data_IF_835705603898
#
_entry.id   IF_835705603898
#
_cell.length_a   1.000
_cell.length_b   1.000
_cell.length_c   1.000
_cell.angle_alpha   90.00
_cell.angle_beta   90.00
_cell.angle_gamma   90.00
#
_symmetry.space_group_name_H-M   'P 1'
#
loop_
_entity.id
_entity.type
_entity.pdbx_description
1 polymer ?
#
# COMPACT_ATOMS: atom_id res chain seq x y z
N UNK A 1 -16.27 18.53 -36.50
CA UNK A 1 -16.22 17.52 -35.11
C UNK A 1 -16.08 16.11 -35.48
N UNK A 2 -14.52 15.82 -34.93
CA UNK A 2 -14.38 14.32 -35.13
C UNK A 2 -14.71 13.62 -34.53
N UNK A 3 -15.47 12.84 -34.72
CA UNK A 3 -15.95 11.55 -33.77
C UNK A 3 -14.07 10.68 -33.43
N UNK A 4 -13.64 11.18 -32.75
CA UNK A 4 -12.42 10.44 -31.82
C UNK A 4 -13.06 9.10 -31.84
N UNK A 5 -12.70 8.04 -32.12
CA UNK A 5 -13.41 6.69 -31.82
C UNK A 5 -12.79 6.04 -30.42
N UNK A 6 -13.65 6.09 -29.57
CA UNK A 6 -12.87 5.36 -27.97
C UNK A 6 -12.85 4.42 -27.95
N UNK A 7 -11.49 4.47 -28.48
CA UNK A 7 -10.42 3.20 -28.32
C UNK A 7 -10.33 2.76 -26.21
N UNK A 8 -11.60 1.60 -26.39
CA UNK A 8 -11.32 1.03 -24.92
C UNK A 8 -9.63 1.37 -24.63
N UNK A 9 -9.65 1.97 -23.44
CA UNK A 9 -8.44 1.42 -22.97
C UNK A 9 -8.36 0.35 -21.76
N UNK A 10 -7.57 -0.51 -22.45
CA UNK A 10 -6.89 -1.89 -21.47
C UNK A 10 -6.62 -1.65 -20.39
N UNK A 11 -7.60 -1.74 -19.22
CA UNK A 11 -7.05 -1.02 -17.98
C UNK A 11 -5.47 -2.07 -17.47
N UNK A 12 -4.89 -1.26 -16.87
CA UNK A 12 -3.47 -1.72 -16.49
C UNK A 12 -3.42 -2.93 -15.97
N UNK A 13 -2.44 -3.84 -16.60
CA UNK A 13 -2.34 -4.90 -16.33
C UNK A 13 -1.07 -5.49 -16.51
N UNK A 14 -0.38 -6.75 -16.39
CA UNK A 14 0.31 -7.82 -16.20
C UNK A 14 0.70 -9.11 -16.32
N UNK A 15 -0.38 -10.05 -16.51
CA UNK A 15 -0.47 -11.09 -16.89
C UNK A 15 0.59 -11.87 -16.56
N UNK A 16 1.67 -11.51 -16.87
CA UNK A 16 2.99 -12.19 -17.64
C UNK A 16 3.46 -11.91 -16.13
N UNK A 17 3.76 -11.00 -15.45
CA UNK A 17 3.89 -10.77 -13.84
C UNK A 17 3.23 -11.50 -12.85
N UNK A 18 2.32 -11.16 -13.35
CA UNK A 18 1.12 -12.05 -12.41
C UNK A 18 1.58 -13.68 -12.05
N UNK A 19 1.70 -14.36 -13.82
CA UNK A 19 2.04 -15.40 -13.51
C UNK A 19 3.39 -15.99 -13.10
N UNK A 20 4.82 -14.97 -13.24
CA UNK A 20 5.69 -15.19 -12.25
C UNK A 20 5.84 -14.74 -11.11
N UNK A 21 4.69 -14.13 -10.47
CA UNK A 21 4.86 -14.17 -8.99
C UNK A 21 4.02 -15.26 -7.93
N UNK A 22 3.46 -15.55 -8.88
CA UNK A 22 2.60 -16.90 -8.40
C UNK A 22 3.82 -17.92 -8.84
N UNK A 23 4.34 -17.97 -9.60
CA UNK A 23 5.18 -19.09 -10.20
C UNK A 23 6.61 -19.46 -8.87
N UNK A 24 6.97 -17.89 -8.71
CA UNK A 24 7.75 -17.98 -7.74
C UNK A 24 6.81 -18.03 -6.26
N UNK A 25 6.20 -18.12 -5.60
CA UNK A 25 5.28 -18.70 -4.58
C UNK A 25 5.44 -20.19 -4.38
N UNK A 26 4.91 -20.45 -5.96
CA UNK A 26 4.79 -22.14 -5.70
C UNK A 26 6.36 -22.89 -5.47
N UNK A 27 7.53 -22.47 -6.48
CA UNK A 27 9.00 -22.75 -6.08
C UNK A 27 9.23 -22.32 -4.62
N UNK A 28 9.18 -21.40 -4.17
CA UNK A 28 9.58 -20.89 -3.27
C UNK A 28 9.12 -21.28 -1.73
N UNK A 29 7.85 -21.75 -1.83
CA UNK A 29 6.95 -22.07 -0.89
C UNK A 29 6.86 -20.69 -0.07
N UNK A 30 6.84 -21.08 1.56
CA UNK A 30 6.83 -20.25 2.68
C UNK A 30 7.20 -18.96 2.37
N UNK A 31 8.40 -18.60 2.07
CA UNK A 31 8.82 -17.45 2.21
C UNK A 31 8.76 -16.27 1.13
N UNK A 32 8.71 -16.86 -0.02
CA UNK A 32 8.26 -16.18 -1.32
C UNK A 32 6.77 -15.68 -0.79
N UNK A 33 5.88 -16.74 -0.60
CA UNK A 33 4.31 -16.73 0.14
C UNK A 33 4.45 -14.82 0.95
N UNK A 34 5.28 -14.90 1.93
CA UNK A 34 5.45 -14.06 2.89
C UNK A 34 5.98 -12.66 2.48
N UNK A 35 6.55 -13.16 1.46
CA UNK A 35 7.16 -11.75 1.00
C UNK A 35 5.71 -11.05 -0.13
N UNK A 36 5.24 -12.30 -0.75
CA UNK A 36 4.55 -11.91 -2.02
C UNK A 36 2.76 -11.35 -1.32
N UNK A 37 2.53 -11.51 0.25
CA UNK A 37 1.44 -11.10 1.44
C UNK A 37 1.66 -10.20 1.26
N UNK A 38 3.17 -9.60 1.70
CA UNK A 38 3.06 -8.34 2.34
C UNK A 38 3.17 -6.96 1.55
N UNK A 39 3.08 -7.42 0.18
CA UNK A 39 2.84 -6.44 -1.24
C UNK A 39 1.52 -6.45 -1.46
N UNK A 40 0.82 -7.67 -1.14
CA UNK A 40 -0.51 -7.88 -2.25
C UNK A 40 -0.99 -8.02 -1.07
N UNK A 41 -1.80 -7.06 -0.40
CA UNK A 41 -2.57 -7.17 0.88
C UNK A 41 -4.74 -7.08 0.17
N UNK A 42 -4.45 -7.17 -1.03
CA UNK A 42 -6.16 -7.33 -1.70
C UNK A 42 -5.72 -7.90 -2.62
N UNK A 43 -6.83 -9.12 -3.16
CA UNK A 43 -6.77 -10.14 -4.09
C UNK A 43 -7.10 -9.44 -5.06
N UNK A 44 -7.52 -7.96 -5.61
CA UNK A 44 -8.05 -7.88 -6.71
C UNK A 44 -6.67 -6.81 -7.36
N UNK A 45 -5.60 -7.16 -6.52
CA UNK A 45 -4.65 -7.01 -7.18
C UNK A 45 -3.66 -7.37 -8.43
N UNK A 46 -4.81 -8.86 -8.16
CA UNK A 46 -4.47 -9.73 -9.40
C UNK A 46 -5.41 -9.45 -10.70
N UNK A 47 -5.21 -8.83 -11.70
CA UNK A 47 -6.59 -8.48 -13.17
C UNK A 47 -6.94 -9.97 -13.53
N UNK A 48 -5.86 -11.18 -13.86
CA UNK A 48 -6.64 -12.66 -13.98
C UNK A 48 -7.20 -12.89 -12.68
N UNK A 49 -8.71 -13.32 -13.06
CA UNK A 49 -9.70 -13.61 -12.54
C UNK A 49 -9.19 -15.29 -11.80
N UNK A 50 -8.60 -16.47 -13.01
CA UNK A 50 -7.49 -17.28 -12.85
C UNK A 50 -6.74 -17.21 -11.62
N UNK A 51 -5.70 -16.13 -11.72
CA UNK A 51 -4.68 -15.45 -11.19
C UNK A 51 -5.21 -15.32 -9.44
N UNK A 52 -6.34 -14.32 -9.99
CA UNK A 52 -7.00 -14.37 -8.42
C UNK A 52 -7.23 -15.47 -7.53
N UNK A 53 -8.18 -16.33 -8.32
CA UNK A 53 -8.49 -17.75 -7.79
C UNK A 53 -7.06 -18.65 -6.84
N UNK A 54 -6.02 -18.50 -8.17
CA UNK A 54 -4.91 -19.22 -7.36
C UNK A 54 -3.89 -18.54 -6.19
N UNK A 55 -4.20 -17.52 -5.91
CA UNK A 55 -3.49 -16.61 -5.22
C UNK A 55 -4.57 -16.84 -4.18
N UNK A 56 -5.89 -16.74 -3.88
CA UNK A 56 -6.73 -17.17 -2.62
C UNK A 56 -6.66 -18.53 -2.10
N UNK A 57 -6.45 -19.36 -2.93
CA UNK A 57 -6.04 -21.16 -2.65
C UNK A 57 -4.65 -21.07 -2.02
N UNK A 58 -3.65 -20.75 -2.41
CA UNK A 58 -2.11 -19.90 -1.95
C UNK A 58 -2.27 -19.87 -0.13
N UNK A 59 -3.16 -18.22 -0.43
CA UNK A 59 -3.07 -17.84 1.08
C UNK A 59 -3.86 -18.91 1.51
N UNK A 60 -4.93 -19.58 1.18
CA UNK A 60 -5.37 -20.44 2.17
C UNK A 60 -4.83 -21.60 3.11
N UNK A 61 -3.71 -21.97 2.16
CA UNK A 61 -2.98 -23.67 2.38
C UNK A 61 -1.68 -22.94 3.22
N UNK A 62 -1.28 -21.60 2.91
CA UNK A 62 -0.07 -20.87 3.67
C UNK A 62 -0.62 -21.09 5.50
N UNK A 63 -2.05 -20.09 5.46
CA UNK A 63 -2.54 -19.94 6.89
C UNK A 63 -3.25 -21.15 7.60
N UNK A 64 -3.24 -22.69 6.86
CA UNK A 64 -3.74 -23.34 7.49
C UNK A 64 -2.43 -24.63 7.23
N UNK A 65 -1.20 -23.72 7.47
CA UNK A 65 0.44 -24.89 7.29
C UNK A 65 0.17 -25.94 6.49
N UNK A 66 -0.68 -25.79 5.39
CA UNK A 66 -0.70 -27.14 4.45
C UNK A 66 0.79 -26.33 3.69
N UNK A 67 1.66 -27.51 3.16
CA UNK A 67 2.78 -27.23 2.29
C UNK A 67 2.18 -26.98 0.69
N UNK A 68 2.61 -25.75 0.01
CA UNK A 68 1.74 -25.48 -1.08
C UNK A 68 3.10 -26.18 -2.04
N UNK A 69 2.18 -26.74 -2.64
CA UNK A 69 2.53 -27.85 -4.16
C UNK A 69 1.63 -28.11 -5.04
N UNK A 70 1.76 -28.23 -6.17
CA UNK A 70 0.99 -28.46 -7.08
C UNK A 70 -0.41 -29.59 -7.00
N UNK A 71 -0.18 -30.32 -6.58
CA UNK A 71 -1.33 -31.60 -5.99
C UNK A 71 -2.22 -30.70 -5.11
N UNK A 72 -1.36 -30.15 -3.77
CA UNK A 72 -2.37 -29.87 -2.48
C UNK A 72 -3.41 -28.22 -3.02
N UNK A 73 -2.35 -27.73 -4.03
CA UNK A 73 -2.99 -26.46 -5.02
C UNK A 73 -3.95 -26.58 -5.79
N UNK A 74 -3.89 -27.71 -6.55
CA UNK A 74 -4.73 -27.83 -7.60
C UNK A 74 -5.82 -28.75 -7.10
N UNK A 75 -6.23 -29.39 -6.00
CA UNK A 75 -6.80 -29.75 -4.84
C UNK A 75 -7.79 -29.43 -4.62
N UNK A 76 -6.89 -27.86 -3.56
CA UNK A 76 -7.78 -26.60 -3.12
C UNK A 76 -8.36 -25.69 -4.45
N UNK A 77 -8.04 -25.40 -5.31
CA UNK A 77 -8.16 -24.69 -6.52
C UNK A 77 -9.84 -25.66 -6.73
N UNK A 78 -9.61 -26.84 -7.19
CA UNK A 78 -11.11 -27.36 -7.33
C UNK A 78 -12.12 -27.79 -6.44
N UNK A 79 -11.79 -27.57 -5.04
CA UNK A 79 -12.86 -27.82 -4.35
C UNK A 79 -13.55 -26.14 -3.99
N UNK A 80 -12.80 -25.02 -4.35
CA UNK A 80 -13.39 -23.72 -4.39
C UNK A 80 -13.72 -23.30 -5.82
N UNK A 81 -13.31 -23.64 -6.42
CA UNK A 81 -13.95 -23.67 -7.76
C UNK A 81 -14.72 -24.83 -8.88
N UNK A 82 -14.71 -25.79 -8.35
CA UNK A 82 -15.12 -27.22 -8.46
C UNK A 82 -14.09 -27.95 -10.13
N UNK A 83 -13.33 -26.81 -10.53
CA UNK A 83 -12.14 -27.07 -11.55
C UNK A 83 -10.92 -26.73 -11.10
N UNK A 84 -9.92 -27.42 -11.78
CA UNK A 84 -8.69 -27.09 -11.76
C UNK A 84 -7.92 -27.28 -13.31
N UNK A 85 -6.97 -26.66 -13.60
CA UNK A 85 -5.96 -26.43 -14.77
C UNK A 85 -5.04 -26.78 -14.46
N UNK A 86 -4.43 -27.80 -14.73
CA UNK A 86 -3.20 -28.40 -13.96
C UNK A 86 -2.20 -28.29 -15.01
N UNK A 87 -2.95 -28.49 -16.30
CA UNK A 87 -1.68 -27.69 -17.22
C UNK A 87 -1.16 -26.09 -17.38
N UNK A 88 -2.36 -25.37 -16.25
CA UNK A 88 -1.89 -23.43 -16.08
C UNK A 88 -1.33 -23.74 -15.18
N UNK A 89 -1.27 -24.58 -13.95
CA UNK A 89 -0.48 -24.06 -12.31
C UNK A 89 0.71 -25.05 -13.36
N UNK A 90 1.09 -26.15 -13.97
CA UNK A 90 2.49 -26.39 -14.08
C UNK A 90 2.75 -25.22 -15.13
N UNK A 91 2.91 -24.68 -15.81
CA UNK A 91 2.93 -23.41 -16.75
C UNK A 91 3.36 -22.48 -15.61
N UNK A 92 3.33 -22.33 -14.78
CA UNK A 92 3.99 -21.28 -13.50
C UNK A 92 5.21 -21.99 -12.84
N UNK A 93 5.67 -23.27 -12.88
CA UNK A 93 6.74 -23.41 -12.82
C UNK A 93 7.82 -23.38 -13.56
N UNK A 94 7.65 -23.27 -14.36
CA UNK A 94 8.35 -22.55 -15.71
C UNK A 94 9.36 -21.15 -15.63
N UNK A 95 8.92 -21.09 -14.46
CA UNK A 95 9.83 -19.44 -14.20
C UNK A 95 10.69 -19.57 -13.63
N UNK A 96 12.05 -18.76 -14.68
CA UNK A 96 13.53 -19.13 -14.20
C UNK A 96 14.07 -19.12 -12.83
N UNK A 97 13.73 -18.09 -12.42
CA UNK A 97 14.48 -17.35 -10.45
C UNK A 97 13.23 -17.26 -9.95
N UNK A 98 13.18 -17.44 -8.47
CA UNK A 98 12.68 -17.02 -7.10
C UNK A 98 13.28 -15.64 -6.41
N UNK A 99 14.63 -15.39 -7.15
CA UNK A 99 15.26 -13.94 -6.82
C UNK A 99 14.76 -13.00 -7.17
N UNK A 100 12.94 -12.98 -8.16
CA UNK A 100 12.65 -11.77 -8.12
C UNK A 100 11.28 -11.24 -7.94
N UNK A 101 11.45 -12.22 -6.24
CA UNK A 101 9.81 -12.46 -6.12
C UNK A 101 9.20 -11.06 -5.67
N UNK A 102 10.30 -10.38 -4.90
CA UNK A 102 9.27 -8.54 -4.31
C UNK A 102 9.51 -7.55 -6.00
N UNK A 103 9.94 -8.50 -6.73
CA UNK A 103 10.28 -7.01 -8.20
C UNK A 103 9.04 -7.09 -8.57
N UNK A 104 8.58 -8.40 -8.35
CA UNK A 104 7.47 -8.90 -9.29
C UNK A 104 6.05 -8.63 -8.28
N UNK A 105 6.26 -8.39 -7.09
CA UNK A 105 5.04 -8.25 -6.10
C UNK A 105 4.43 -6.61 -6.53
N UNK A 106 6.05 -6.00 -6.37
CA UNK A 106 5.92 -4.81 -6.82
C UNK A 106 5.20 -4.26 -7.72
N UNK A 107 5.40 -4.62 -8.91
CA UNK A 107 4.92 -4.46 -10.30
C UNK A 107 2.99 -4.96 -10.90
N UNK A 108 2.76 -5.82 -9.72
CA UNK A 108 1.40 -6.27 -9.76
C UNK A 108 0.55 -5.17 -8.81
N UNK A 109 1.15 -4.90 -7.76
CA UNK A 109 0.22 -3.84 -6.99
C UNK A 109 0.54 -2.63 -7.73
N UNK A 110 2.05 -1.98 -8.08
CA UNK A 110 1.45 -0.75 -8.95
C UNK A 110 0.22 -1.00 -10.08
N UNK A 111 0.76 -2.12 -10.62
CA UNK A 111 -0.58 -2.01 -12.12
C UNK A 111 -1.67 -2.23 -11.25
N UNK A 112 -2.50 -2.49 -10.19
CA UNK A 112 -3.31 -2.33 -9.10
C UNK A 112 -4.25 -1.30 -8.74
N UNK A 113 -2.31 -0.68 -8.18
CA UNK A 113 -2.79 0.67 -7.83
C UNK A 113 -3.28 1.57 -9.40
N UNK A 114 -2.76 1.81 -10.41
CA UNK A 114 -3.09 2.13 -11.79
C UNK A 114 -4.72 2.04 -12.07
N UNK A 115 -4.48 0.55 -12.10
CA UNK A 115 -6.60 0.47 -12.37
C UNK A 115 -7.40 0.89 -11.13
N UNK A 116 -7.32 0.86 -9.93
CA UNK A 116 -8.22 1.07 -8.97
C UNK A 116 -7.98 2.77 -9.59
N UNK A 117 -7.09 3.72 -9.11
CA UNK A 117 -6.88 5.17 -9.70
C UNK A 117 -7.97 5.53 -11.03
N UNK A 118 -7.90 5.02 -12.25
CA UNK A 118 -8.24 5.01 -13.37
C UNK A 118 -9.47 4.46 -13.22
N UNK A 119 -10.39 3.39 -12.81
CA UNK A 119 -11.18 3.28 -12.27
C UNK A 119 -12.27 4.55 -11.67
N UNK A 120 -11.67 4.37 -10.14
CA UNK A 120 -11.86 5.85 -9.62
C UNK A 120 -12.02 7.13 -10.19
N UNK A 121 -11.38 7.68 -10.79
CA UNK A 121 -11.50 8.87 -11.59
C UNK A 121 -12.23 8.87 -12.41
N UNK A 122 -12.56 7.52 -13.36
CA UNK A 122 -13.90 7.47 -14.36
C UNK A 122 -15.20 7.82 -13.47
N UNK A 123 -15.10 6.90 -13.02
CA UNK A 123 -16.29 7.12 -11.32
C UNK A 123 -16.64 8.52 -11.00
N UNK A 124 -15.47 9.27 -10.32
CA UNK A 124 -15.52 10.59 -10.45
C UNK A 124 -15.46 11.68 -11.39
N UNK A 125 -15.36 11.32 -12.82
CA UNK A 125 -15.77 11.72 -13.81
C UNK A 125 -17.32 11.61 -14.07
N UNK A 126 -17.64 10.19 -14.44
CA UNK A 126 -19.21 9.96 -14.46
C UNK A 126 -19.75 10.68 -13.65
N UNK A 127 -20.16 10.83 -11.90
CA UNK A 127 -20.78 11.63 -10.80
C UNK A 127 -20.35 12.77 -11.43
N UNK A 128 -19.54 13.72 -11.70
CA UNK A 128 -19.25 15.15 -12.02
C UNK A 128 -20.90 15.59 -12.67
N UNK A 129 -21.21 15.15 -13.40
CA UNK A 129 -22.48 15.54 -14.75
C UNK A 129 -23.40 14.74 -13.99
N UNK A 130 -23.75 14.47 -12.63
CA UNK A 130 -24.77 14.11 -11.82
C UNK A 130 -25.52 15.59 -10.56
N UNK A 131 -26.21 15.27 -9.82
CA UNK A 131 -26.48 15.80 -8.79
C UNK A 131 -25.37 16.15 -7.87
N UNK A 132 -25.10 17.18 -7.27
CA UNK A 132 -23.84 17.65 -6.92
C UNK A 132 -23.52 16.98 -5.37
N UNK A 133 -25.21 16.63 -4.62
CA UNK A 133 -24.62 15.84 -3.44
C UNK A 133 -24.14 14.91 -3.64
N UNK A 134 -24.28 13.82 -4.75
CA UNK A 134 -23.06 12.50 -4.75
C UNK A 134 -21.89 12.43 -5.08
N UNK A 135 -21.94 13.88 -5.64
CA UNK A 135 -20.24 14.62 -6.11
C UNK A 135 -19.37 14.29 -4.59
N UNK A 136 -19.87 15.34 -3.86
CA UNK A 136 -19.34 15.22 -2.67
C UNK A 136 -18.56 13.68 -1.87
N UNK A 137 -19.58 12.63 -1.81
CA UNK A 137 -19.94 11.56 -1.26
C UNK A 137 -18.66 10.90 -2.11
N UNK A 138 -18.67 11.03 -3.33
CA UNK A 138 -17.61 10.09 -4.46
C UNK A 138 -16.24 10.91 -4.28
N UNK A 139 -15.87 11.97 -3.89
CA UNK A 139 -14.36 12.33 -3.90
C UNK A 139 -14.11 12.60 -2.40
N UNK A 140 -14.87 12.30 -1.47
CA UNK A 140 -14.16 11.40 -0.24
C UNK A 140 -13.99 9.99 -0.31
N UNK A 141 -14.59 9.24 -1.25
CA UNK A 141 -14.13 8.20 -1.03
C UNK A 141 -13.04 7.93 -2.02
N UNK A 142 -12.76 8.63 -3.39
CA UNK A 142 -11.71 8.65 -3.97
C UNK A 142 -10.13 8.84 -3.13
N UNK A 143 -10.88 10.29 -2.48
CA UNK A 143 -9.23 10.62 -1.67
C UNK A 143 -9.29 9.63 -0.62
N UNK A 144 -9.85 8.67 -0.19
CA UNK A 144 -9.69 7.82 1.36
C UNK A 144 -8.99 6.60 0.30
N UNK A 145 -9.58 6.22 -1.30
CA UNK A 145 -8.94 5.36 -1.82
C UNK A 145 -7.43 5.26 -2.22
N UNK A 146 -7.04 6.51 -2.85
CA UNK A 146 -5.99 7.14 -2.89
C UNK A 146 -4.85 7.41 -1.61
N UNK A 147 -5.58 7.84 -0.48
CA UNK A 147 -4.64 7.15 0.83
C UNK A 147 -4.60 6.16 1.24
N UNK A 148 -5.20 5.12 1.29
CA UNK A 148 -5.01 3.43 1.22
C UNK A 148 -4.59 3.16 0.61
N UNK A 149 -4.09 3.90 -0.86
CA UNK A 149 -2.80 2.89 -2.17
C UNK A 149 -1.73 3.37 -1.57
N UNK A 150 -1.75 4.56 -1.16
CA UNK A 150 -0.13 5.23 -0.86
C UNK A 150 0.37 4.72 0.71
N UNK A 151 -0.61 4.11 1.47
CA UNK A 151 0.04 3.85 2.69
C UNK A 151 0.71 2.05 2.60
N UNK A 152 0.04 1.44 1.48
CA UNK A 152 0.31 0.37 1.15
C UNK A 152 2.03 -0.54 0.58
N UNK A 153 3.04 0.80 0.51
CA UNK A 153 4.05 0.39 0.56
C UNK A 153 4.58 -0.39 1.51
N UNK A 154 4.78 -1.74 1.51
CA UNK A 154 5.66 -2.36 2.37
C UNK A 154 6.49 -1.49 2.78
N UNK A 155 6.95 -0.83 4.63
CA UNK A 155 7.86 -0.20 4.98
C UNK A 155 9.02 -1.57 4.26
N UNK A 156 10.03 -0.98 3.63
CA UNK A 156 11.42 -1.62 3.68
C UNK A 156 11.12 -1.88 4.95
N UNK A 157 12.31 -3.21 5.12
CA UNK A 157 12.40 -3.99 6.53
C UNK A 157 13.80 -2.83 6.79
N UNK A 158 13.23 -1.56 7.10
CA UNK A 158 14.38 -0.43 7.61
C UNK A 158 15.27 -1.49 8.46
N UNK A 159 16.70 -1.37 7.69
CA UNK A 159 17.28 -2.52 8.06
C UNK A 159 17.79 -1.60 9.63
N UNK A 160 18.09 -2.18 10.63
CA UNK A 160 18.62 -1.20 12.07
C UNK A 160 19.59 -0.54 11.47
N UNK A 161 20.42 -1.05 10.89
CA UNK A 161 21.82 0.02 10.39
C UNK A 161 21.19 1.91 9.67
N UNK A 162 19.81 1.24 8.66
CA UNK A 162 19.39 2.35 8.07
C UNK A 162 18.51 3.23 8.91
N UNK A 163 18.01 2.85 9.64
CA UNK A 163 17.57 3.21 10.73
C UNK A 163 18.15 4.31 11.76
N UNK A 164 19.15 3.94 11.82
CA UNK A 164 20.90 4.58 12.89
C UNK A 164 21.77 5.49 11.99
N UNK A 165 21.24 4.95 10.60
CA UNK A 165 21.86 6.55 9.50
C UNK A 165 21.28 7.57 9.23
N UNK A 166 19.65 7.22 9.09
CA UNK A 166 18.79 7.96 9.58
C UNK A 166 18.94 8.45 10.51
N UNK A 167 18.85 8.45 11.92
CA UNK A 167 18.80 9.15 13.06
C UNK A 167 20.35 9.72 12.71
N UNK A 168 21.74 9.34 12.52
CA UNK A 168 22.69 10.31 12.78
C UNK A 168 22.52 11.77 11.16
N UNK A 169 21.66 11.23 10.28
CA UNK A 169 21.78 12.42 9.35
C UNK A 169 20.35 13.42 9.87
N UNK A 170 19.45 12.94 10.37
CA UNK A 170 18.71 14.17 11.22
C UNK A 170 20.09 14.34 12.40
N UNK A 171 20.92 13.64 13.22
CA UNK A 171 21.12 14.50 14.06
C UNK A 171 22.25 15.26 14.15
N UNK A 172 23.02 15.56 12.34
CA UNK A 172 23.89 16.19 11.80
C UNK A 172 22.98 17.20 11.34
N UNK A 173 21.62 17.16 10.59
CA UNK A 173 21.13 18.25 9.84
C UNK A 173 20.51 19.29 10.70
N UNK A 174 20.63 18.89 11.91
CA UNK A 174 19.73 19.46 13.44
C UNK A 174 18.49 19.05 12.39
N UNK A 175 17.76 18.67 14.31
CA UNK A 175 16.21 18.07 14.48
C UNK A 175 15.04 19.53 14.23
N UNK A 176 14.70 19.19 13.12
CA UNK A 176 13.79 20.35 12.40
C UNK A 176 12.77 20.88 13.55
N UNK A 177 13.21 21.52 14.21
CA UNK A 177 12.89 22.21 15.93
C UNK A 177 12.50 23.16 15.69
N UNK A 178 10.95 23.70 16.12
CA UNK A 178 10.29 25.21 16.17
C UNK A 178 10.87 25.71 17.17
N UNK A 179 11.63 26.75 17.32
CA UNK A 179 11.69 27.09 18.74
C UNK A 179 10.40 27.05 19.56
N UNK A 180 9.77 27.58 20.65
CA UNK A 180 9.28 28.43 21.31
C UNK A 180 8.99 29.94 21.65
N UNK A 181 10.55 30.33 20.43
CA UNK A 181 10.91 32.07 21.23
C UNK A 181 11.05 32.36 22.47
N UNK A 182 10.95 31.50 23.46
CA UNK A 182 10.87 31.52 24.95
C UNK A 182 12.31 30.58 25.83
N UNK A 183 13.28 31.83 25.54
CA UNK A 183 15.17 31.06 25.97
C UNK A 183 14.59 29.45 27.21
N UNK A 184 14.16 29.83 28.28
CA UNK A 184 13.49 29.22 29.12
C UNK A 184 12.55 27.72 28.50
N UNK A 185 11.73 27.75 28.06
CA UNK A 185 11.21 26.75 27.30
C UNK A 185 11.80 25.82 26.45
N UNK A 186 12.81 26.87 25.47
CA UNK A 186 13.36 26.18 24.64
C UNK A 186 15.10 24.82 25.21
N UNK A 187 15.10 25.82 26.49
CA UNK A 187 16.25 25.48 27.06
C UNK A 187 16.08 24.27 27.79
N UNK A 188 14.12 24.19 28.40
CA UNK A 188 13.75 23.15 29.14
C UNK A 188 13.05 21.94 28.45
N UNK A 189 12.54 22.57 27.12
CA UNK A 189 11.95 21.62 26.35
C UNK A 189 12.48 21.11 25.15
N UNK A 190 13.28 21.94 24.88
CA UNK A 190 13.92 21.52 23.44
C UNK A 190 13.16 22.25 22.04
N UNK A 191 11.83 22.83 22.30
CA UNK A 191 10.97 23.41 21.02
C UNK A 191 10.27 22.12 20.59
N UNK A 192 9.16 22.49 19.23
CA UNK A 192 8.25 21.13 18.79
C UNK A 192 9.13 20.57 17.79
N UNK A 193 8.90 19.66 17.56
CA UNK A 193 9.33 18.68 16.83
C UNK A 193 8.15 18.84 15.49
N UNK A 194 8.68 19.38 14.21
CA UNK A 194 7.87 19.38 13.42
C UNK A 194 7.30 17.82 12.99
N UNK A 195 6.07 17.78 12.33
CA UNK A 195 5.60 16.44 11.67
C UNK A 195 5.04 15.95 13.45
N UNK A 196 5.14 16.38 14.23
CA UNK A 196 4.42 15.69 15.53
C UNK A 196 3.72 16.78 16.20
N UNK A 197 2.44 16.13 17.27
CA UNK A 197 1.76 17.03 18.08
C UNK A 197 2.05 17.22 19.66
N UNK A 198 2.05 18.85 19.80
CA UNK A 198 2.52 19.28 20.83
C UNK A 198 1.75 19.45 21.67
N UNK A 199 1.36 18.53 22.76
CA UNK A 199 -0.14 18.91 23.96
C UNK A 199 0.74 19.69 24.75
N UNK A 200 -0.43 20.93 25.01
CA UNK A 200 -0.34 21.59 26.30
C UNK A 200 -1.36 21.33 27.34
N UNK A 201 -0.84 20.92 28.20
CA UNK A 201 -1.83 20.12 29.67
C UNK A 201 -1.61 21.27 30.85
N UNK A 202 -2.84 21.68 31.72
CA UNK A 202 -3.12 22.23 32.63
C UNK A 202 -4.18 22.95 33.52
N UNK A 203 -4.20 22.85 34.27
CA UNK A 203 -5.70 23.03 35.12
C UNK A 203 -6.69 24.27 34.55
N UNK A 204 -7.48 24.62 34.71
CA UNK A 204 -8.20 25.42 34.08
C UNK A 204 -7.97 26.48 35.07
N UNK A 205 -7.49 28.11 33.97
CA UNK A 205 -7.21 29.37 34.50
C UNK A 205 -5.63 28.97 34.11
N UNK A 206 -5.29 28.22 34.36
CA UNK A 206 -3.37 28.56 34.33
C UNK A 206 -2.74 28.86 33.11
N UNK A 207 -3.55 29.68 32.13
CA UNK A 207 -3.35 30.30 31.20
C UNK A 207 -2.54 29.75 29.83
N UNK A 208 -2.94 28.17 29.70
CA UNK A 208 -2.62 27.64 28.92
C UNK A 208 -2.89 28.47 27.48
N UNK A 209 -4.61 28.97 27.01
CA UNK A 209 -4.28 29.61 26.07
C UNK A 209 -2.98 30.75 25.35
N UNK A 210 -3.02 31.47 26.37
CA UNK A 210 -2.20 32.48 26.48
C UNK A 210 -0.84 31.91 26.39
N UNK A 211 -0.61 30.85 27.01
CA UNK A 211 1.26 30.44 26.53
C UNK A 211 1.12 30.34 25.09
N UNK A 212 0.15 29.23 24.41
CA UNK A 212 -0.21 29.06 23.21
C UNK A 212 0.04 30.32 22.28
N UNK A 213 -0.75 31.17 22.81
CA UNK A 213 -0.94 32.63 21.65
C UNK A 213 0.66 33.59 21.34
N UNK A 214 1.25 33.44 22.64
CA UNK A 214 2.37 34.01 22.35
C UNK A 214 3.59 32.83 22.19
N UNK A 215 3.39 31.81 22.18
CA UNK A 215 4.17 30.93 20.97
C UNK A 215 4.00 31.11 19.56
N UNK A 216 2.42 30.99 19.19
CA UNK A 216 2.89 31.27 17.96
C UNK A 216 2.66 33.05 17.74
N UNK A 217 3.00 33.81 18.38
CA UNK A 217 3.47 35.52 18.05
C UNK A 217 4.67 35.63 18.06
N UNK A 218 5.56 34.52 18.62
CA UNK A 218 6.73 34.54 18.29
C UNK A 218 7.37 33.81 16.86
N UNK A 219 6.31 32.72 16.42
CA UNK A 219 7.03 32.09 15.33
C UNK A 219 6.57 33.28 13.96
N UNK A 220 5.65 34.38 14.47
CA UNK A 220 5.47 35.18 12.74
C UNK A 220 6.21 36.44 13.27
#
# INVERSE_FOLDING_TARGET
MSEESKELKVLPNSEETERALLGCTLIGGDKETEITMAWIRNDNAFYSSKNKQIWKAIKYLYKNNVEIDLITLSDKIKDMTGKSDSYYLSGLMEIPSTANVTEYARIVWEKYIQRETAISARKLMDASYEDYKEVGSILEKHTRLIHELKEVQPSKKTDISDLVDDMKTNIKEGVNIIPFNKPYLDFSAGGMTRKEITVVGGRPGHGKTTLVTNIIKGLI
#
